data_IF_777721471140
#
_entry.id   IF_777721471140
#
_cell.length_a   1.000
_cell.length_b   1.000
_cell.length_c   1.000
_cell.angle_alpha   90.00
_cell.angle_beta   90.00
_cell.angle_gamma   90.00
#
_symmetry.space_group_name_H-M   'P 1'
#
loop_
_entity.id
_entity.type
_entity.pdbx_description
1 polymer ?
#
# COMPACT_ATOMS: atom_id res chain seq x y z
N UNK A 1 -1.56 10.56 -13.33
CA UNK A 1 -2.27 9.87 -12.99
C UNK A 1 -1.35 8.16 -12.38
N UNK A 2 -1.37 8.38 -10.81
CA UNK A 2 -0.48 7.19 -10.29
C UNK A 2 -1.08 5.90 -10.88
N UNK A 3 -0.37 4.43 -10.80
CA UNK A 3 -0.67 3.37 -11.07
C UNK A 3 -2.01 3.11 -10.05
N UNK A 4 -3.02 2.25 -9.77
CA UNK A 4 -4.12 1.46 -8.94
C UNK A 4 -3.67 0.45 -8.56
N UNK A 5 -3.33 -0.48 -7.39
CA UNK A 5 -4.20 -1.96 -7.33
C UNK A 5 -5.08 -1.63 -7.42
N UNK A 6 -5.70 -2.69 -8.08
CA UNK A 6 -7.01 -3.28 -8.33
C UNK A 6 -6.86 -4.36 -7.33
N UNK A 7 -7.68 -4.81 -6.63
CA UNK A 7 -8.48 -5.80 -5.30
C UNK A 7 -10.21 -5.72 -5.91
N UNK A 8 -10.38 -7.21 -5.44
CA UNK A 8 -11.82 -7.48 -4.91
C UNK A 8 -12.02 -7.96 -3.78
N UNK A 9 -13.17 -7.59 -3.12
CA UNK A 9 -13.82 -8.15 -1.41
C UNK A 9 -15.00 -9.13 -1.85
N UNK A 10 -14.76 -10.35 -1.36
CA UNK A 10 -15.92 -10.63 -1.21
C UNK A 10 -17.12 -10.50 -0.31
N UNK A 11 -18.14 -10.72 0.00
CA UNK A 11 -18.91 -11.18 1.33
C UNK A 11 -18.35 -11.59 2.27
N UNK A 12 -17.19 -10.88 3.31
CA UNK A 12 -16.35 -11.58 4.40
C UNK A 12 -16.39 -11.23 5.49
N UNK A 13 -16.04 -11.56 6.79
CA UNK A 13 -15.34 -10.80 7.74
C UNK A 13 -14.40 -10.62 7.94
N UNK A 14 -13.14 -11.52 6.79
CA UNK A 14 -11.43 -11.87 7.16
C UNK A 14 -11.15 -10.26 6.35
N UNK A 15 -10.14 -9.78 6.69
CA UNK A 15 -9.66 -8.57 6.09
C UNK A 15 -8.49 -9.05 4.85
N UNK A 16 -8.62 -8.54 3.73
CA UNK A 16 -7.50 -8.77 2.62
C UNK A 16 -6.44 -7.60 3.41
N UNK A 17 -5.44 -7.93 4.09
CA UNK A 17 -4.53 -7.07 4.39
C UNK A 17 -3.24 -6.74 3.81
N UNK A 18 -3.01 -5.79 4.27
CA UNK A 18 -1.41 -5.02 3.00
C UNK A 18 -0.31 -4.12 3.83
N UNK A 19 0.64 -3.80 3.81
CA UNK A 19 1.66 -3.43 4.39
C UNK A 19 1.35 -1.30 4.08
N UNK A 20 1.96 -0.60 5.08
CA UNK A 20 1.67 0.42 5.21
C UNK A 20 2.62 0.65 4.53
N UNK A 21 3.52 1.02 2.64
CA UNK A 21 4.44 1.81 2.57
C UNK A 21 5.04 3.01 3.10
N UNK A 22 4.66 3.68 3.88
CA UNK A 22 5.24 5.11 4.35
C UNK A 22 6.02 5.01 5.48
N UNK A 23 7.22 6.45 5.24
CA UNK A 23 7.91 6.90 6.53
C UNK A 23 7.58 8.04 6.92
N UNK A 24 6.54 8.44 6.76
CA UNK A 24 5.77 10.00 6.61
C UNK A 24 5.64 10.02 7.98
N UNK A 25 5.71 11.28 9.11
CA UNK A 25 5.31 11.40 9.80
C UNK A 25 3.46 11.27 9.81
N UNK A 26 3.14 11.24 8.87
CA UNK A 26 1.53 11.24 8.35
C UNK A 26 1.64 10.03 7.21
N UNK A 27 0.84 9.13 7.41
CA UNK A 27 0.06 8.44 6.48
C UNK A 27 -1.03 8.63 5.81
N UNK A 28 -1.55 8.20 4.44
CA UNK A 28 -2.11 8.61 3.58
C UNK A 28 -2.63 7.24 2.94
N UNK A 29 -3.75 6.63 3.42
CA UNK A 29 -4.14 5.79 2.24
C UNK A 29 -5.25 6.05 1.21
N UNK A 30 -4.96 6.35 -0.04
CA UNK A 30 -5.98 6.85 -1.22
C UNK A 30 -6.62 5.46 -1.75
N UNK A 31 -7.89 5.24 -2.04
CA UNK A 31 -8.94 4.36 -2.65
C UNK A 31 -10.14 4.48 -3.03
N UNK A 32 -10.27 4.13 -4.04
CA UNK A 32 -11.93 4.23 -4.90
C UNK A 32 -12.45 2.75 -3.96
N UNK A 33 -13.36 2.74 -3.54
CA UNK A 33 -14.25 1.61 -4.07
C UNK A 33 -16.02 1.79 -4.55
N UNK A 34 -16.33 0.17 -5.54
CA UNK A 34 -17.47 0.45 -5.86
C UNK A 34 -18.11 -0.56 -5.20
N UNK A 35 -19.31 -0.51 -4.71
CA UNK A 35 -19.93 -1.31 -3.52
C UNK A 35 -21.31 -0.46 -2.70
N UNK A 36 -22.38 -1.14 -2.55
CA UNK A 36 -23.67 -0.83 -2.36
C UNK A 36 -23.33 -0.36 -0.83
N UNK A 37 -22.82 -1.18 0.29
CA UNK A 37 -22.81 -0.68 1.17
C UNK A 37 -21.64 -1.27 2.23
N UNK A 38 -21.36 -0.69 3.83
CA UNK A 38 -20.45 -1.73 4.49
C UNK A 38 -18.99 -1.61 3.66
N UNK A 39 -18.39 -1.02 3.05
CA UNK A 39 -16.72 -1.04 2.63
C UNK A 39 -16.31 -0.70 4.27
N UNK A 40 -15.37 -1.55 4.68
CA UNK A 40 -14.22 -1.96 5.52
C UNK A 40 -12.64 -1.19 5.42
N UNK A 41 -12.01 -0.83 5.85
CA UNK A 41 -11.00 -0.48 6.26
C UNK A 41 -10.25 -0.27 7.46
N UNK A 42 -9.23 -1.31 8.20
CA UNK A 42 -8.58 -1.69 9.12
C UNK A 42 -7.22 -0.93 9.53
N UNK A 43 -7.04 -0.71 10.25
CA UNK A 43 -5.82 -0.54 10.72
C UNK A 43 -5.16 -1.18 11.54
N UNK A 44 -3.82 -1.85 12.02
CA UNK A 44 -3.58 -2.75 12.65
C UNK A 44 -2.07 -2.64 12.33
N UNK A 45 -0.94 -3.36 13.53
CA UNK A 45 -0.15 -3.51 13.62
C UNK A 45 0.35 -4.87 13.19
N UNK A 46 -0.16 -5.93 12.83
CA UNK A 46 0.17 -7.12 11.63
C UNK A 46 -1.02 -7.60 10.97
N UNK A 47 -1.07 -8.72 10.28
CA UNK A 47 -2.10 -9.06 9.21
C UNK A 47 -2.65 -9.88 10.38
N UNK A 48 -2.24 -10.13 11.43
CA UNK A 48 -3.46 -11.19 12.21
C UNK A 48 -4.68 -10.98 11.96
N UNK A 49 -5.88 -11.86 11.47
CA UNK A 49 -7.51 -11.65 11.95
C UNK A 49 -7.87 -11.49 13.38
N UNK A 50 -7.24 -12.00 14.31
CA UNK A 50 -7.23 -11.88 15.55
C UNK A 50 -6.78 -10.60 16.22
N UNK A 51 -6.00 -9.69 15.70
CA UNK A 51 -4.71 -8.76 15.93
C UNK A 51 -5.82 -7.71 17.10
N UNK A 52 -5.33 -7.38 17.98
CA UNK A 52 -5.53 -6.05 18.88
C UNK A 52 -4.28 -5.38 18.97
N UNK A 53 -4.44 -4.38 19.87
CA UNK A 53 -5.50 -3.39 19.24
C UNK A 53 -5.57 -3.18 17.56
N UNK A 54 -6.57 -2.74 17.74
CA UNK A 54 -7.05 -2.30 16.22
C UNK A 54 -7.97 -1.56 15.79
N UNK A 55 -7.66 -0.42 14.27
CA UNK A 55 -9.07 0.50 14.16
C UNK A 55 -10.09 0.11 13.36
N UNK A 56 -11.43 0.04 13.32
CA UNK A 56 -12.37 -0.36 12.12
C UNK A 56 -12.93 1.53 11.78
N UNK A 57 -12.79 1.28 10.63
CA UNK A 57 -13.09 2.10 9.67
C UNK A 57 -14.59 1.53 8.66
N UNK A 58 -15.74 2.14 9.28
CA UNK A 58 -16.82 1.91 8.42
C UNK A 58 -17.05 2.52 7.01
N UNK A 59 -17.31 2.67 6.02
CA UNK A 59 -17.74 3.50 5.13
C UNK A 59 -18.92 2.96 5.02
N UNK A 60 -19.79 4.06 4.44
CA UNK A 60 -21.36 3.16 4.06
C UNK A 60 -22.28 1.79 5.22
N UNK A 61 -21.77 2.42 6.41
CA UNK A 61 -22.41 0.96 7.07
C UNK A 61 -23.91 1.36 7.35
N UNK A 62 -25.05 0.57 8.17
CA UNK A 62 -26.25 0.31 8.28
C UNK A 62 -26.78 1.35 7.18
N UNK A 63 -26.47 0.51 5.98
CA UNK A 63 -27.24 0.70 5.11
C UNK A 63 -27.02 1.60 3.70
N UNK A 64 -25.57 1.85 3.87
CA UNK A 64 -24.99 3.02 3.41
C UNK A 64 -25.40 4.67 4.12
N UNK A 65 -25.95 4.63 5.13
CA UNK A 65 -26.31 5.71 5.61
C UNK A 65 -25.63 6.35 6.59
N UNK A 66 -24.05 6.11 7.07
CA UNK A 66 -23.40 6.24 8.15
C UNK A 66 -22.07 5.95 7.50
N UNK A 67 -20.62 6.79 8.37
CA UNK A 67 -19.76 5.75 8.59
C UNK A 67 -19.56 6.29 10.06
N UNK A 68 -18.38 4.88 10.41
CA UNK A 68 -17.76 5.03 11.70
C UNK A 68 -16.66 4.48 11.81
N UNK A 69 -15.83 4.85 13.18
CA UNK A 69 -14.64 4.46 14.14
C UNK A 69 -15.09 3.55 14.95
N UNK A 70 -14.29 2.48 15.12
CA UNK A 70 -14.38 1.67 16.04
C UNK A 70 -12.98 0.98 16.57
N UNK A 71 -12.68 0.81 17.51
CA UNK A 71 -11.81 0.64 18.34
C UNK A 71 -11.75 -0.98 18.75
N UNK A 72 -10.91 -1.98 18.40
CA UNK A 72 -10.80 -3.63 18.95
C UNK A 72 -12.48 -4.61 18.95
N UNK A 73 -12.86 -3.76 17.73
CA UNK A 73 -14.25 -4.44 17.70
C UNK A 73 -15.30 -4.42 18.61
N UNK A 74 -15.08 -3.17 19.90
CA UNK A 74 -15.58 -3.33 21.06
C UNK A 74 -16.74 -1.73 20.78
N UNK A 75 -18.34 -1.92 20.98
CA UNK A 75 -19.07 -0.64 20.99
C UNK A 75 -18.65 -0.10 22.31
N UNK A 76 -18.65 1.54 22.53
CA UNK A 76 -19.39 1.83 21.39
C UNK A 76 -18.46 2.43 20.52
N UNK A 77 -18.86 3.37 19.40
CA UNK A 77 -17.44 3.85 18.35
C UNK A 77 -17.13 5.01 18.86
N UNK A 78 -16.07 5.21 18.40
CA UNK A 78 -15.12 5.97 19.15
C UNK A 78 -15.78 7.67 17.77
N UNK A 79 -15.67 7.33 16.95
CA UNK A 79 -16.64 8.57 15.77
C UNK A 79 -17.50 8.07 15.25
N UNK A 80 -18.79 8.77 14.95
CA UNK A 80 -19.49 8.80 13.84
C UNK A 80 -20.31 9.87 12.86
N UNK A 81 -20.09 9.60 11.56
CA UNK A 81 -20.67 10.61 10.86
C UNK A 81 -21.95 10.33 9.96
N UNK A 82 -23.02 10.77 9.90
CA UNK A 82 -24.13 10.62 8.89
C UNK A 82 -23.78 11.35 7.34
N UNK A 83 -23.52 10.25 6.81
CA UNK A 83 -22.96 10.12 5.58
C UNK A 83 -24.13 9.20 4.59
N UNK A 84 -25.20 9.55 4.26
CA UNK A 84 -26.58 9.01 3.35
C UNK A 84 -25.55 8.80 2.21
N UNK A 85 -26.06 7.56 1.51
CA UNK A 85 -25.37 7.14 -0.16
C UNK A 85 -23.83 7.60 -0.40
N UNK A 86 -22.97 7.57 0.59
CA UNK A 86 -21.57 7.17 0.62
C UNK A 86 -21.03 6.96 -0.66
N UNK A 87 -21.77 5.13 -0.40
CA UNK A 87 -21.31 4.22 -1.19
C UNK A 87 -22.16 4.05 -2.92
N UNK A 88 -21.58 3.21 -3.85
CA UNK A 88 -22.79 3.34 -4.90
C UNK A 88 -21.99 2.17 -5.64
N UNK A 89 -23.33 0.94 -5.76
CA UNK A 89 -23.06 -0.02 -6.41
C UNK A 89 -22.68 0.06 -7.72
N UNK A 90 -22.99 1.54 -8.54
CA UNK A 90 -22.76 1.13 -9.92
C UNK A 90 -21.30 1.68 -10.17
N UNK A 91 -20.93 3.13 -9.34
CA UNK A 91 -19.88 3.82 -9.70
C UNK A 91 -18.73 4.06 -8.97
N UNK A 92 -17.54 3.52 -8.82
CA UNK A 92 -16.79 4.21 -8.02
C UNK A 92 -16.33 5.33 -7.36
N UNK A 93 -16.19 5.27 -5.88
CA UNK A 93 -16.15 6.58 -5.30
C UNK A 93 -14.55 6.56 -4.31
N UNK A 94 -14.23 7.56 -4.95
CA UNK A 94 -12.52 7.83 -3.79
C UNK A 94 -13.28 8.51 -2.37
N UNK A 95 -11.73 7.96 -1.64
CA UNK A 95 -11.65 8.14 -0.47
C UNK A 95 -10.29 8.36 -0.15
N UNK A 96 -10.10 9.16 1.30
CA UNK A 96 -8.96 8.81 1.98
C UNK A 96 -8.53 8.49 3.45
N UNK A 97 -8.04 7.89 3.85
CA UNK A 97 -7.92 7.63 5.49
C UNK A 97 -6.23 7.75 5.74
N UNK A 98 -6.26 9.17 6.75
CA UNK A 98 -5.21 9.56 7.17
C UNK A 98 -4.98 9.07 8.55
N UNK A 99 -3.60 8.82 8.75
CA UNK A 99 -3.21 8.98 10.01
C UNK A 99 -1.94 9.50 10.56
N UNK A 100 -1.64 9.93 11.40
CA UNK A 100 -0.33 10.59 12.27
C UNK A 100 0.46 9.95 13.10
N UNK A 101 1.99 10.23 13.85
CA UNK A 101 2.39 9.64 15.20
C UNK A 101 1.53 10.14 16.18
N UNK A 102 0.17 11.22 16.46
CA UNK A 102 -0.33 11.50 17.36
C UNK A 102 -1.43 10.32 17.43
N UNK A 103 -1.90 9.79 16.52
CA UNK A 103 -2.69 8.45 15.83
C UNK A 103 -4.25 9.56 16.18
N UNK A 104 -4.19 10.59 15.40
CA UNK A 104 -5.07 11.24 14.52
C UNK A 104 -5.73 10.61 13.45
N UNK A 105 -6.79 9.81 13.44
CA UNK A 105 -7.00 8.99 12.30
C UNK A 105 -8.45 10.07 11.69
N UNK A 106 -7.95 10.05 10.20
CA UNK A 106 -9.67 11.25 9.72
C UNK A 106 -9.82 10.79 8.86
N UNK A 107 -11.24 10.77 7.81
CA UNK A 107 -11.47 10.04 6.70
C UNK A 107 -12.29 11.51 5.64
N UNK A 108 -11.90 11.20 5.02
CA UNK A 108 -12.56 12.36 4.14
C UNK A 108 -12.87 11.71 2.62
N UNK A 109 -13.63 12.34 1.76
CA UNK A 109 -13.83 11.89 0.16
C UNK A 109 -13.00 12.87 -0.97
N UNK A 110 -12.77 12.03 -2.09
CA UNK A 110 -11.49 12.40 -2.86
C UNK A 110 -12.10 13.65 -3.82
N UNK A 111 -10.96 14.25 -3.54
CA UNK A 111 -11.39 15.97 -3.83
C UNK A 111 -11.78 16.96 -2.62
N UNK A 112 -11.95 16.88 -1.71
CA UNK A 112 -12.47 17.15 -0.51
C UNK A 112 -10.82 17.24 0.52
N UNK A 113 -10.83 18.29 1.03
CA UNK A 113 -9.62 18.56 1.98
C UNK A 113 -9.88 18.14 3.51
N UNK A 114 -11.58 18.88 3.80
CA UNK A 114 -11.62 18.33 5.08
C UNK A 114 -12.13 17.13 5.58
N UNK A 115 -11.87 16.04 6.91
CA UNK A 115 -12.55 15.60 6.71
C UNK A 115 -14.34 15.56 7.61
N UNK A 116 -14.95 14.30 6.96
CA UNK A 116 -16.45 14.24 7.64
C UNK A 116 -16.16 13.24 9.14
N UNK A 117 -15.01 12.96 9.31
CA UNK A 117 -14.92 11.60 10.23
C UNK A 117 -13.44 11.76 10.81
N UNK A 118 -13.11 11.79 12.12
CA UNK A 118 -12.05 12.25 12.66
C UNK A 118 -12.48 11.71 14.33
N UNK A 119 -11.06 11.00 14.57
CA UNK A 119 -10.70 10.89 15.60
C UNK A 119 -9.21 10.84 16.52
N UNK A 120 -8.68 10.82 17.76
CA UNK A 120 -7.60 10.85 18.24
C UNK A 120 -7.72 9.71 19.32
N UNK A 121 -6.76 9.32 19.50
CA UNK A 121 -6.90 7.82 19.93
C UNK A 121 -5.72 8.81 21.39
N UNK A 122 -6.43 8.66 22.73
CA UNK A 122 -5.66 8.91 24.11
C UNK A 122 -4.22 7.78 23.79
N UNK A 123 -4.43 6.65 23.31
CA UNK A 123 -3.59 4.97 23.80
C UNK A 123 -2.94 4.48 22.00
N UNK A 124 -2.69 5.47 21.78
CA UNK A 124 -2.29 5.05 20.44
C UNK A 124 -1.04 3.71 19.95
N UNK A 125 -1.30 2.90 18.83
CA UNK A 125 -0.69 2.31 18.59
C UNK A 125 0.18 2.14 17.17
N UNK A 126 1.17 1.63 16.68
CA UNK A 126 2.27 1.56 15.81
C UNK A 126 1.11 0.78 14.74
N UNK A 127 0.84 1.73 13.90
CA UNK A 127 0.18 0.93 11.97
C UNK A 127 0.99 0.90 11.06
N UNK A 128 1.12 -0.63 10.94
CA UNK A 128 1.80 -1.34 10.10
C UNK A 128 1.25 -2.14 8.44
N UNK A 129 -0.10 -2.06 8.99
CA UNK A 129 -1.08 -2.90 8.04
C UNK A 129 -2.12 -1.72 8.05
N UNK A 130 -2.65 -2.28 6.61
CA UNK A 130 -4.22 -1.53 6.52
C UNK A 130 -4.51 -3.33 6.17
N UNK A 131 -5.90 -3.11 5.98
CA UNK A 131 -7.36 -4.47 6.17
C UNK A 131 -8.21 -3.53 5.18
N UNK A 132 -8.41 -4.20 3.99
CA UNK A 132 -9.78 -4.39 3.04
C UNK A 132 -11.05 -5.16 3.10
N UNK A 133 -11.83 -4.87 3.72
CA UNK A 133 -12.95 -5.92 3.48
C UNK A 133 -14.49 -5.46 3.00
N UNK A 134 -15.56 -5.93 2.69
CA UNK A 134 -16.74 -5.84 2.51
C UNK A 134 -17.28 -7.12 3.11
N UNK A 135 -18.31 -6.64 4.02
CA UNK A 135 -18.99 -7.38 4.48
C UNK A 135 -20.53 -6.98 4.40
N UNK A 136 -21.42 -8.53 5.53
CA UNK A 136 -22.61 -8.13 5.49
C UNK A 136 -23.47 -8.23 4.29
N UNK A 137 -23.09 -9.11 3.20
CA UNK A 137 -23.64 -9.06 2.08
C UNK A 137 -23.43 -8.31 0.73
N UNK A 138 -22.38 -7.28 1.21
CA UNK A 138 -21.54 -6.18 0.04
C UNK A 138 -20.12 -7.15 -0.22
N UNK A 139 -20.33 -7.57 -1.58
CA UNK A 139 -18.95 -7.53 -2.40
C UNK A 139 -18.54 -6.48 -3.37
N UNK A 140 -17.39 -5.84 -3.07
CA UNK A 140 -16.52 -4.82 -3.82
C UNK A 140 -15.79 -4.61 -4.50
N UNK A 141 -15.55 -3.83 -5.36
CA UNK A 141 -14.65 -3.41 -6.27
C UNK A 141 -13.94 -1.79 -5.75
N UNK A 142 -11.91 -2.47 -6.20
CA UNK A 142 -11.07 -1.03 -5.02
C UNK A 142 -10.16 -1.15 -5.99
N UNK A 143 -9.90 0.21 -6.03
CA UNK A 143 -8.63 1.23 -6.51
C UNK A 143 -7.74 1.52 -5.57
N UNK A 144 -6.77 0.95 -5.05
CA UNK A 144 -5.46 0.95 -4.42
C UNK A 144 -4.68 2.25 -4.85
N UNK A 145 -4.61 3.60 -4.46
CA UNK A 145 -3.15 4.35 -4.98
C UNK A 145 -2.46 3.94 -4.93
N UNK A 146 -1.26 3.49 -5.46
CA UNK A 146 0.19 2.81 -5.33
C UNK A 146 1.08 4.37 -5.47
N UNK A 147 2.36 4.02 -4.05
CA UNK A 147 3.18 5.22 -4.39
C UNK A 147 4.01 5.35 -5.79
N UNK A 148 4.13 6.37 -6.30
CA UNK A 148 5.13 6.54 -7.77
C UNK A 148 6.23 7.11 -7.96
N UNK A 149 7.53 6.97 -7.68
CA UNK A 149 8.38 7.56 -8.10
C UNK A 149 8.86 7.90 -9.82
N UNK A 150 9.28 9.10 -9.93
CA UNK A 150 10.15 9.37 -10.99
C UNK A 150 11.33 9.98 -10.47
N UNK A 151 12.23 10.18 -11.51
CA UNK A 151 13.56 9.91 -11.01
C UNK A 151 14.16 10.17 -12.35
N UNK A 152 15.26 11.34 -12.39
CA UNK A 152 16.39 11.82 -13.32
C UNK A 152 17.38 10.46 -13.08
N UNK A 153 18.07 10.70 -14.76
CA UNK A 153 19.58 10.04 -14.86
C UNK A 153 20.48 10.73 -13.63
N UNK A 154 20.99 9.33 -13.28
CA UNK A 154 21.95 9.90 -12.00
C UNK A 154 21.53 10.47 -10.57
N UNK A 155 20.35 10.73 -10.80
CA UNK A 155 19.76 11.20 -9.31
C UNK A 155 20.29 10.07 -7.99
N UNK A 156 20.25 10.52 -7.23
CA UNK A 156 20.27 9.31 -5.37
C UNK A 156 19.37 8.63 -5.81
N UNK A 157 19.65 7.50 -4.77
CA UNK A 157 18.47 6.55 -4.66
C UNK A 157 17.22 7.43 -3.55
N UNK A 158 15.91 7.18 -4.06
CA UNK A 158 15.11 7.94 -3.32
C UNK A 158 14.50 6.39 -2.56
N UNK A 159 14.55 6.55 -1.03
CA UNK A 159 14.11 5.26 -0.22
C UNK A 159 12.92 5.34 0.19
N UNK A 160 12.06 4.34 0.33
CA UNK A 160 10.58 4.30 1.27
C UNK A 160 10.72 2.65 1.71
N UNK A 161 9.77 2.96 2.86
CA UNK A 161 9.54 1.79 3.62
C UNK A 161 9.10 0.37 2.40
N UNK A 162 10.03 -0.83 3.07
CA UNK A 162 9.71 -1.93 1.79
C UNK A 162 8.80 -2.49 2.84
N UNK A 163 8.24 -3.94 2.82
CA UNK A 163 7.51 -4.26 3.46
C UNK A 163 8.32 -5.21 4.11
N UNK A 164 8.11 -5.38 5.74
CA UNK A 164 9.08 -5.84 6.93
C UNK A 164 8.74 -7.61 6.59
N UNK A 165 9.49 -8.26 5.61
CA UNK A 165 9.52 -9.49 5.60
C UNK A 165 10.01 -10.22 6.72
N UNK A 166 9.53 -11.27 7.73
CA UNK A 166 10.48 -11.73 8.64
C UNK A 166 10.76 -13.43 7.97
N UNK A 167 10.19 -13.75 7.19
CA UNK A 167 9.76 -15.20 6.64
C UNK A 167 10.02 -15.53 5.24
N UNK A 168 10.66 -14.33 4.89
CA UNK A 168 10.94 -14.36 2.99
C UNK A 168 9.66 -13.70 2.24
N UNK A 169 9.94 -13.03 1.28
CA UNK A 169 8.71 -12.13 0.74
C UNK A 169 8.71 -11.88 -0.75
N UNK A 170 7.99 -10.91 -1.29
CA UNK A 170 8.52 -10.38 -2.67
C UNK A 170 7.60 -8.72 -2.59
N UNK A 171 8.79 -8.12 -2.82
CA UNK A 171 8.27 -6.91 -3.58
C UNK A 171 8.10 -6.41 -5.10
N UNK A 172 6.48 -6.21 -5.15
CA UNK A 172 6.09 -5.84 -6.54
C UNK A 172 6.26 -4.88 -6.73
N UNK A 173 6.74 -4.90 -7.81
CA UNK A 173 6.86 -3.29 -8.44
C UNK A 173 6.36 -3.01 -10.16
N UNK A 174 6.65 -1.79 -10.79
CA UNK A 174 6.22 -1.65 -12.58
C UNK A 174 7.18 -0.37 -12.88
N UNK A 175 8.13 -0.46 -13.49
CA UNK A 175 9.08 0.20 -13.79
C UNK A 175 8.72 0.84 -15.57
N UNK A 176 8.65 1.73 -16.21
CA UNK A 176 8.88 2.51 -17.58
C UNK A 176 10.16 3.14 -17.47
N UNK A 177 10.95 2.69 -18.28
CA UNK A 177 12.34 3.53 -18.28
C UNK A 177 12.58 2.76 -19.78
N UNK A 178 13.61 3.33 -20.51
CA UNK A 178 14.45 3.16 -22.00
C UNK A 178 15.13 1.58 -21.75
N UNK A 179 15.95 2.08 -20.51
CA UNK A 179 17.35 0.91 -19.97
C UNK A 179 17.73 0.97 -18.39
N UNK A 180 18.16 0.67 -17.85
CA UNK A 180 19.19 0.30 -16.64
C UNK A 180 18.14 1.10 -15.54
N UNK A 181 16.95 0.43 -15.21
CA UNK A 181 16.01 0.84 -13.85
C UNK A 181 16.46 0.05 -12.37
N UNK A 182 16.81 0.89 -11.43
CA UNK A 182 17.75 0.42 -10.44
C UNK A 182 16.83 0.21 -9.29
N UNK A 183 16.73 -0.58 -8.30
CA UNK A 183 16.36 -0.77 -7.16
C UNK A 183 17.49 -1.00 -6.01
N UNK A 184 17.22 -0.60 -5.23
CA UNK A 184 18.13 -0.95 -3.87
C UNK A 184 17.65 -1.20 -2.80
N UNK A 185 17.68 -2.60 -2.40
CA UNK A 185 17.15 -2.71 -1.25
C UNK A 185 17.81 -2.73 -0.11
N UNK A 186 17.90 -2.69 1.36
CA UNK A 186 18.73 -2.29 2.55
C UNK A 186 17.72 -2.29 3.57
N UNK A 187 18.42 -2.42 4.78
CA UNK A 187 17.92 -2.64 6.39
C UNK A 187 17.76 -1.02 6.85
N UNK A 188 18.33 -0.28 6.63
CA UNK A 188 18.30 1.41 7.20
C UNK A 188 18.87 2.43 6.27
N UNK A 189 17.83 3.00 5.80
CA UNK A 189 18.15 4.31 4.67
C UNK A 189 19.22 5.26 5.15
N UNK A 190 20.03 4.75 6.46
CA UNK A 190 21.10 5.82 6.55
C UNK A 190 22.35 5.06 7.05
N UNK A 191 22.13 3.60 6.84
CA UNK A 191 23.12 2.59 6.76
C UNK A 191 23.77 2.42 5.05
N UNK A 192 25.14 2.06 4.81
CA UNK A 192 25.53 2.09 3.75
C UNK A 192 25.33 0.79 3.24
N UNK A 193 25.39 -0.31 4.07
CA UNK A 193 25.63 -1.73 3.90
C UNK A 193 25.07 -2.17 5.17
N UNK A 194 24.74 -3.49 4.97
CA UNK A 194 24.34 -4.27 3.76
C UNK A 194 23.73 -4.00 2.93
N UNK A 195 23.49 -3.80 1.43
CA UNK A 195 22.83 -3.00 0.34
C UNK A 195 22.71 -4.19 -0.67
N UNK A 196 21.72 -4.32 -1.53
CA UNK A 196 21.66 -4.87 -2.58
C UNK A 196 20.82 -4.18 -3.94
N UNK A 197 21.72 -4.25 -4.50
CA UNK A 197 20.81 -3.45 -5.78
C UNK A 197 20.65 -4.46 -7.26
N UNK A 198 19.40 -4.61 -7.09
CA UNK A 198 18.69 -5.07 -8.90
C UNK A 198 18.97 -4.12 -9.99
N UNK A 199 19.20 -4.59 -10.93
CA UNK A 199 19.66 -3.74 -12.21
C UNK A 199 19.12 -4.49 -13.22
N UNK A 200 17.60 -3.78 -13.47
CA UNK A 200 16.65 -4.00 -14.61
C UNK A 200 17.07 -3.56 -15.88
N UNK A 201 16.91 -3.91 -17.27
CA UNK A 201 17.20 -3.62 -18.01
C UNK A 201 19.28 -2.50 -18.27
N UNK A 202 20.32 -3.32 -17.67
CA UNK A 202 21.23 -2.87 -17.49
C UNK A 202 22.05 -3.20 -18.81
N UNK A 203 23.42 -2.22 -18.93
CA UNK A 203 24.08 -2.43 -20.09
C UNK A 203 22.88 -1.90 -21.40
N UNK A 204 22.17 -0.93 -21.41
CA UNK A 204 21.31 -1.22 -22.24
C UNK A 204 20.51 -1.42 -22.67
N UNK A 205 19.62 -2.47 -21.83
CA UNK A 205 18.31 -2.97 -21.85
C UNK A 205 19.10 -4.46 -22.45
N UNK A 206 20.29 -4.95 -22.24
CA UNK A 206 20.84 -6.51 -22.49
C UNK A 206 20.73 -7.30 -21.78
N UNK A 207 21.19 -6.63 -20.52
CA UNK A 207 21.00 -7.64 -18.99
C UNK A 207 20.30 -7.19 -17.48
N UNK A 208 19.33 -7.97 -16.96
CA UNK A 208 19.84 -8.09 -15.35
C UNK A 208 20.57 -8.11 -14.49
N UNK A 209 20.93 -7.54 -13.44
CA UNK A 209 22.09 -7.97 -12.70
C UNK A 209 22.15 -7.59 -11.51
N UNK A 210 22.01 -8.31 -10.00
CA UNK A 210 21.79 -8.19 -8.35
C UNK A 210 23.84 -8.02 -8.38
N UNK A 211 23.92 -6.90 -7.82
CA UNK A 211 25.18 -6.53 -6.70
C UNK A 211 24.74 -6.04 -5.42
N UNK A 212 26.01 -6.33 -4.97
CA UNK A 212 26.00 -6.16 -3.46
C UNK A 212 26.95 -5.65 -2.82
N UNK A 213 26.62 -4.49 -2.12
CA UNK A 213 27.74 -3.16 -1.62
C UNK A 213 28.09 -2.55 -2.12
N UNK A 214 27.57 -2.14 -3.80
CA UNK A 214 28.30 -1.56 -4.97
C UNK A 214 29.43 -1.89 -4.61
N UNK A 215 29.56 -3.56 -4.60
CA UNK A 215 30.92 -3.88 -5.38
C UNK A 215 30.89 -4.62 -6.52
N UNK A 216 32.39 -5.10 -7.04
CA UNK A 216 32.58 -5.73 -8.07
C UNK A 216 33.11 -6.85 -7.70
N UNK A 217 32.92 -8.30 -8.52
CA UNK A 217 32.10 -8.49 -9.10
C UNK A 217 30.48 -8.65 -8.80
N UNK A 218 29.88 -8.45 -10.05
CA UNK A 218 27.95 -8.55 -9.81
C UNK A 218 27.67 -10.14 -8.89
N UNK A 219 26.91 -9.91 -8.62
CA UNK A 219 26.75 -11.70 -8.09
C UNK A 219 26.25 -12.28 -8.59
N UNK A 220 25.25 -11.82 -9.74
CA UNK A 220 24.74 -12.48 -10.67
C UNK A 220 24.21 -11.06 -11.87
N UNK A 221 24.57 -11.73 -12.68
CA UNK A 221 24.11 -11.31 -14.34
C UNK A 221 23.51 -12.04 -15.31
N UNK A 222 22.58 -11.73 -15.65
CA UNK A 222 21.55 -12.42 -16.80
C UNK A 222 20.98 -11.67 -17.42
N UNK A 223 21.21 -12.67 -19.29
CA UNK A 223 21.27 -11.64 -20.41
C UNK A 223 19.25 -11.50 -20.77
N UNK A 224 19.10 -10.81 -20.84
CA UNK A 224 17.61 -10.22 -20.57
C UNK A 224 17.23 -9.16 -21.54
N UNK A 225 17.46 -9.21 -22.93
CA UNK A 225 17.86 -8.24 -23.99
C UNK A 225 16.25 -7.38 -24.24
N UNK A 226 15.98 -6.33 -24.10
CA UNK A 226 14.76 -5.54 -24.36
C UNK A 226 13.90 -5.63 -23.39
N UNK A 227 13.86 -6.09 -21.62
CA UNK A 227 13.25 -6.62 -21.09
C UNK A 227 12.52 -5.16 -20.56
N UNK A 228 13.09 -3.85 -20.52
CA UNK A 228 12.75 -2.12 -20.48
C UNK A 228 11.70 -1.75 -21.70
N UNK A 229 10.27 -0.97 -21.47
CA UNK A 229 10.03 -0.32 -22.61
C UNK A 229 9.82 0.69 -22.01
N UNK A 230 10.14 2.35 -22.59
CA UNK A 230 9.76 4.02 -21.98
C UNK A 230 8.16 4.29 -22.63
N UNK A 231 8.28 3.27 -23.51
CA UNK A 231 6.54 3.92 -24.84
C UNK A 231 5.15 3.11 -24.13
N UNK A 232 5.65 1.40 -23.57
CA UNK A 232 4.26 1.09 -22.71
C UNK A 232 4.44 0.68 -21.79
N UNK A 233 2.94 0.84 -20.80
CA UNK A 233 2.54 0.59 -19.13
C UNK A 233 1.93 -0.94 -19.17
N UNK A 234 2.18 -1.35 -20.73
CA UNK A 234 1.70 -2.90 -20.10
C UNK A 234 2.64 -4.18 -19.85
N UNK A 235 3.04 -4.13 -18.96
CA UNK A 235 3.80 -5.37 -18.10
C UNK A 235 5.25 -5.67 -18.92
N UNK A 236 5.88 -6.26 -18.06
CA UNK A 236 5.13 -7.11 -16.90
C UNK A 236 5.29 -6.81 -15.53
N UNK A 237 4.57 -7.10 -14.90
CA UNK A 237 4.99 -7.64 -13.15
C UNK A 237 6.28 -7.93 -13.05
N UNK A 238 7.38 -7.31 -12.33
CA UNK A 238 7.88 -7.86 -11.93
C UNK A 238 7.59 -8.10 -10.22
N UNK A 239 7.85 -9.43 -10.41
CA UNK A 239 8.13 -10.29 -9.12
C UNK A 239 8.94 -10.69 -8.84
N UNK A 240 9.54 -10.39 -7.62
CA UNK A 240 11.06 -10.39 -7.34
C UNK A 240 10.97 -11.35 -5.55
N UNK A 241 10.68 -12.79 -6.35
CA UNK A 241 11.36 -13.60 -4.99
C UNK A 241 12.53 -13.61 -4.49
N UNK A 242 12.57 -13.48 -2.76
CA UNK A 242 13.70 -13.42 -1.97
C UNK A 242 13.33 -14.76 -1.88
N UNK A 243 14.09 -15.65 -2.02
CA UNK A 243 15.00 -16.97 -1.52
C UNK A 243 15.85 -16.82 -0.18
N UNK A 244 15.52 -16.38 1.11
CA UNK A 244 16.71 -16.84 2.10
C UNK A 244 17.12 -17.92 2.18
N UNK A 245 18.40 -18.15 1.90
CA UNK A 245 18.85 -19.86 2.37
C UNK A 245 19.16 -19.66 3.66
N UNK A 246 18.34 -20.52 4.39
CA UNK A 246 18.37 -21.10 5.80
C UNK A 246 20.07 -21.27 5.91
#
# INVERSE_FOLDING_TARGET
MGMAKELHTEDSMDYDFQEVSTTNSTCVLRFKVKVAHDAHVCLSSSEDQDATPIYEIFIGGWDNSKCAIRRDRTKPDRAEAETPDVLSADEFRGFWVSWNSDCKIEVGREGEEEPFLSFTDPEPFEITHYGLRTAWGASGEWEIEQAKFETQDGAPYRFTAAPRIQDGGSLQLSVRAAHDAHVCLRVCPTQDVPQYEVFIGGWNNSKCALRKNQTKPDLVVVDTPNILDSVQLDYPKLHFLTWIFS
#
